data_IF_829419196968
#
_entry.id   IF_829419196968
#
_cell.length_a   1.000
_cell.length_b   1.000
_cell.length_c   1.000
_cell.angle_alpha   90.00
_cell.angle_beta   90.00
_cell.angle_gamma   90.00
#
_symmetry.space_group_name_H-M   'P 1'
#
loop_
_entity.id
_entity.type
_entity.pdbx_description
1 polymer ?
#
# COMPACT_ATOMS: atom_id res chain seq x y z
N UNK A 1 10.38 43.97 -64.60
CA UNK A 1 9.99 45.20 -64.04
C UNK A 1 8.64 44.66 -63.55
N UNK A 2 8.60 44.45 -62.39
CA UNK A 2 7.23 44.35 -61.11
C UNK A 2 7.11 43.12 -60.65
N UNK A 3 7.18 42.32 -59.67
CA UNK A 3 7.43 42.99 -57.97
C UNK A 3 5.72 43.04 -58.33
N UNK A 4 5.19 42.24 -57.04
CA UNK A 4 4.15 42.25 -56.12
C UNK A 4 4.10 40.60 -55.35
N UNK A 5 4.18 41.50 -54.23
CA UNK A 5 3.68 41.05 -52.48
C UNK A 5 2.37 40.79 -52.19
N UNK A 6 1.73 39.50 -51.48
CA UNK A 6 1.18 40.28 -50.60
C UNK A 6 0.48 38.78 -49.55
N UNK A 7 0.37 39.15 -48.29
CA UNK A 7 -0.02 38.50 -47.15
C UNK A 7 -1.33 37.92 -47.10
N UNK A 8 -1.29 36.83 -46.10
CA UNK A 8 -2.67 36.91 -44.90
C UNK A 8 -3.47 35.59 -45.45
N UNK A 9 -3.79 34.62 -43.87
CA UNK A 9 -5.10 34.07 -44.16
C UNK A 9 -4.30 32.74 -42.95
N UNK A 10 -5.10 33.18 -41.98
CA UNK A 10 -5.16 32.34 -40.79
C UNK A 10 -6.47 31.31 -41.12
N UNK A 11 -6.39 30.14 -40.70
CA UNK A 11 -7.46 28.88 -40.60
C UNK A 11 -7.16 28.18 -39.21
N UNK A 12 -7.51 28.75 -38.16
CA UNK A 12 -7.76 28.34 -36.88
C UNK A 12 -8.87 26.83 -36.95
N UNK A 13 -8.67 25.69 -37.14
CA UNK A 13 -9.68 24.62 -36.76
C UNK A 13 -8.88 23.88 -35.40
N UNK A 14 -9.96 24.50 -34.18
CA UNK A 14 -9.93 24.16 -32.94
C UNK A 14 -10.33 22.59 -33.35
N UNK A 15 -9.46 21.64 -32.65
CA UNK A 15 -10.28 20.02 -31.83
C UNK A 15 -9.95 20.72 -30.20
N UNK A 16 -10.72 21.21 -29.82
CA UNK A 16 -10.88 20.70 -28.00
C UNK A 16 -11.55 19.60 -27.16
N UNK A 17 -10.98 19.11 -26.16
CA UNK A 17 -11.52 18.16 -25.25
C UNK A 17 -10.58 17.02 -25.76
N UNK A 18 -9.41 16.73 -24.73
CA UNK A 18 -9.71 15.78 -24.27
C UNK A 18 -8.58 15.57 -22.97
N UNK A 19 -9.60 16.17 -22.08
CA UNK A 19 -8.73 16.53 -20.18
C UNK A 19 -8.19 15.03 -20.01
N UNK A 20 -6.93 14.20 -20.65
CA UNK A 20 -6.50 13.61 -19.72
C UNK A 20 -5.45 14.63 -18.67
N UNK A 21 -6.24 15.12 -17.49
CA UNK A 21 -6.05 15.23 -16.43
C UNK A 21 -7.21 15.02 -15.22
N UNK A 22 -6.89 14.00 -14.32
CA UNK A 22 -7.39 13.74 -13.21
C UNK A 22 -7.39 12.68 -12.45
N UNK A 23 -6.46 11.69 -12.85
CA UNK A 23 -5.71 10.26 -12.41
C UNK A 23 -4.97 10.35 -11.55
N UNK A 24 -4.19 10.61 -12.39
CA UNK A 24 -2.47 10.20 -11.84
C UNK A 24 -1.72 11.22 -10.74
N UNK A 25 -2.53 12.63 -11.16
CA UNK A 25 -2.21 13.59 -10.13
C UNK A 25 -2.79 13.62 -8.54
N UNK A 26 -3.85 13.12 -8.68
CA UNK A 26 -4.98 12.48 -7.47
C UNK A 26 -3.91 11.71 -6.97
N UNK A 27 -3.44 10.48 -7.59
CA UNK A 27 -2.56 9.33 -7.14
C UNK A 27 -1.16 9.96 -6.69
N UNK A 28 -0.73 10.57 -7.59
CA UNK A 28 1.11 10.89 -6.95
C UNK A 28 0.45 11.87 -5.12
N UNK A 29 -0.68 12.96 -5.78
CA UNK A 29 -0.60 13.57 -4.50
C UNK A 29 -0.90 12.47 -3.13
N UNK A 30 -1.72 12.05 -3.59
CA UNK A 30 -1.77 10.83 -2.34
C UNK A 30 -0.87 9.60 -1.89
N UNK A 31 0.11 9.69 -2.95
CA UNK A 31 1.76 8.41 -2.60
C UNK A 31 2.24 9.71 -1.72
N UNK A 32 2.47 11.21 -1.94
CA UNK A 32 3.44 12.10 -1.37
C UNK A 32 3.27 12.34 0.15
N UNK A 33 1.48 12.33 0.35
CA UNK A 33 1.04 12.70 1.17
C UNK A 33 0.89 11.43 2.29
N UNK A 34 0.72 10.33 2.32
CA UNK A 34 0.83 9.03 2.99
C UNK A 34 2.69 8.79 3.15
N UNK A 35 3.57 8.66 1.74
CA UNK A 35 5.05 8.76 2.57
C UNK A 35 4.95 9.39 3.22
N UNK A 36 5.27 10.59 3.51
CA UNK A 36 5.30 12.09 4.48
C UNK A 36 4.50 11.85 5.75
N UNK A 37 3.32 11.17 5.75
CA UNK A 37 2.79 10.95 6.86
C UNK A 37 3.17 9.38 7.82
N UNK A 38 3.34 8.48 6.77
CA UNK A 38 3.86 7.07 7.48
C UNK A 38 5.45 7.49 7.64
N UNK A 39 6.44 8.12 7.42
CA UNK A 39 7.70 8.78 7.58
C UNK A 39 7.30 9.44 8.88
N UNK A 40 6.48 10.15 9.08
CA UNK A 40 6.62 11.04 10.48
C UNK A 40 6.07 10.11 11.84
N UNK A 41 4.87 8.46 11.43
CA UNK A 41 4.63 7.87 12.35
C UNK A 41 5.78 6.86 12.82
N UNK A 42 6.83 6.57 11.68
CA UNK A 42 8.15 5.95 12.11
C UNK A 42 8.88 6.60 12.87
N UNK A 43 9.54 8.11 12.49
CA UNK A 43 10.17 9.08 13.39
C UNK A 43 9.43 9.31 14.91
N UNK A 44 8.40 9.33 15.16
CA UNK A 44 7.36 8.58 16.15
C UNK A 44 8.05 7.88 16.81
N UNK A 45 7.94 6.68 16.67
CA UNK A 45 7.99 5.65 17.03
C UNK A 45 9.64 5.66 17.88
N UNK A 46 10.53 6.15 16.71
CA UNK A 46 11.95 6.12 17.36
C UNK A 46 11.85 7.40 18.53
N UNK A 47 11.56 8.30 18.49
CA UNK A 47 11.21 9.66 19.32
C UNK A 47 10.46 8.71 20.78
N UNK A 48 9.34 7.50 20.93
CA UNK A 48 8.84 6.81 22.01
C UNK A 48 10.18 5.64 22.50
N UNK A 49 11.07 5.72 21.81
CA UNK A 49 11.86 4.69 22.22
C UNK A 49 12.31 3.17 21.22
N UNK A 50 11.28 2.96 20.33
CA UNK A 50 11.39 1.90 19.33
C UNK A 50 12.36 2.08 18.56
N UNK A 51 13.55 1.74 18.60
CA UNK A 51 14.57 1.83 17.60
C UNK A 51 14.91 0.90 16.82
N UNK A 52 14.58 -0.22 17.12
CA UNK A 52 14.73 -2.11 16.40
C UNK A 52 13.33 -1.79 15.55
N UNK A 53 13.82 -2.72 14.38
CA UNK A 53 12.71 -3.05 13.29
C UNK A 53 12.06 -3.85 13.31
N UNK A 54 11.75 -4.65 14.79
CA UNK A 54 11.11 -5.79 15.23
C UNK A 54 10.18 -4.78 16.39
N UNK A 55 10.62 -4.11 17.26
CA UNK A 55 10.20 -3.34 18.34
C UNK A 55 8.93 -2.10 17.39
N UNK A 56 9.03 -1.65 16.34
CA UNK A 56 8.18 -1.27 15.46
C UNK A 56 6.96 -1.61 14.79
N UNK A 57 7.83 -2.57 14.14
CA UNK A 57 6.25 -3.67 13.71
C UNK A 57 5.63 -4.21 14.66
N UNK A 58 5.87 -4.56 16.05
CA UNK A 58 5.12 -4.99 17.11
C UNK A 58 4.29 -3.95 17.58
N UNK A 59 4.67 -2.76 17.39
CA UNK A 59 4.09 -1.40 18.18
C UNK A 59 2.74 -1.13 17.17
N UNK A 60 3.39 -1.34 15.78
CA UNK A 60 2.66 -1.00 14.29
C UNK A 60 1.10 -1.85 14.33
N UNK A 61 1.89 -3.42 14.47
CA UNK A 61 0.88 -4.72 14.86
C UNK A 61 -0.47 -4.24 16.24
N UNK A 62 -0.38 -3.61 16.54
CA UNK A 62 -1.72 -3.07 17.86
C UNK A 62 -2.56 -2.57 17.31
N UNK A 63 -2.48 -1.83 15.95
CA UNK A 63 -3.60 -1.22 15.41
C UNK A 63 -3.59 -1.03 13.89
N UNK A 64 -3.77 -2.68 13.07
CA UNK A 64 -4.01 -2.55 11.70
C UNK A 64 -5.28 -2.46 10.87
N UNK A 65 -6.27 -1.54 12.26
CA UNK A 65 -7.47 -0.76 11.52
C UNK A 65 -7.12 0.34 11.01
N UNK A 66 -5.77 1.40 10.98
CA UNK A 66 -5.79 2.51 10.95
C UNK A 66 -4.98 2.48 9.79
N UNK A 67 -5.22 3.17 8.35
CA UNK A 67 -4.55 3.08 7.43
C UNK A 67 -2.98 3.97 7.26
N UNK A 68 -2.41 4.39 7.63
CA UNK A 68 -0.76 5.00 8.20
C UNK A 68 -0.23 4.28 8.86
N UNK A 69 -0.63 3.25 9.84
CA UNK A 69 -0.15 1.79 10.65
C UNK A 69 0.20 1.36 9.70
N UNK A 70 -0.63 0.75 8.39
CA UNK A 70 -0.91 -0.65 7.56
C UNK A 70 0.16 0.39 6.77
N UNK A 71 0.41 1.50 6.25
CA UNK A 71 1.38 2.41 5.42
C UNK A 71 2.92 1.98 6.21
N UNK A 72 3.30 2.54 7.22
CA UNK A 72 4.22 2.67 8.00
C UNK A 72 4.81 0.74 8.27
N UNK A 73 3.99 0.33 8.56
CA UNK A 73 3.98 -1.45 8.17
C UNK A 73 4.47 -1.73 6.80
N UNK A 74 3.77 -1.36 5.81
CA UNK A 74 4.41 -1.79 4.19
C UNK A 74 6.08 -0.84 4.24
N UNK A 75 6.49 -0.07 4.45
CA UNK A 75 7.29 0.76 4.01
C UNK A 75 8.66 -0.01 5.12
N UNK A 76 8.62 -0.59 6.02
CA UNK A 76 8.97 -1.25 7.34
C UNK A 76 9.65 -2.78 5.95
N UNK A 77 8.66 -3.46 6.08
CA UNK A 77 8.18 -4.50 4.98
C UNK A 77 9.35 -4.76 3.58
N UNK A 78 9.27 -3.51 3.53
CA UNK A 78 10.05 -3.20 2.07
C UNK A 78 11.19 -3.13 1.87
N UNK A 79 11.30 -2.13 2.89
CA UNK A 79 13.12 -1.69 2.81
C UNK A 79 14.19 -2.73 3.34
N UNK A 80 14.65 -3.78 2.30
CA UNK A 80 15.33 -4.71 2.46
C UNK A 80 16.31 -4.89 3.80
N UNK A 81 17.20 -3.50 3.79
CA UNK A 81 17.94 -3.15 5.02
C UNK A 81 17.73 -3.45 6.28
N UNK A 82 15.88 -3.60 6.25
CA UNK A 82 15.61 -4.05 7.84
C UNK A 82 15.84 -5.50 8.06
N UNK A 83 16.34 -5.93 9.31
CA UNK A 83 16.48 -7.43 9.35
C UNK A 83 15.08 -7.37 10.44
N UNK A 84 14.41 -8.46 10.53
CA UNK A 84 13.46 -8.84 11.41
C UNK A 84 13.60 -10.12 11.98
N UNK A 85 13.53 -10.74 12.94
CA UNK A 85 13.30 -11.74 13.78
C UNK A 85 12.20 -13.06 13.19
N UNK A 86 12.35 -14.08 13.40
CA UNK A 86 11.03 -15.59 12.88
C UNK A 86 10.30 -15.57 13.43
N UNK A 87 10.27 -14.55 15.13
CA UNK A 87 8.58 -14.54 15.26
C UNK A 87 8.21 -13.61 15.09
N UNK A 88 8.93 -11.98 14.92
CA UNK A 88 8.01 -11.21 14.22
C UNK A 88 7.78 -11.31 12.98
N UNK A 89 8.13 -12.18 11.65
CA UNK A 89 7.12 -12.32 10.60
C UNK A 89 6.38 -13.28 10.96
N UNK A 90 6.49 -14.09 11.91
CA UNK A 90 5.20 -14.82 11.94
C UNK A 90 3.83 -14.24 12.70
N UNK A 91 4.44 -13.75 13.87
CA UNK A 91 3.31 -12.77 14.41
C UNK A 91 2.82 -11.85 13.58
N UNK A 92 3.43 -11.33 12.63
CA UNK A 92 3.09 -10.20 11.52
C UNK A 92 1.65 -10.70 10.71
N UNK A 93 2.37 -12.14 9.92
CA UNK A 93 1.34 -12.56 9.27
C UNK A 93 0.13 -13.34 9.95
N UNK A 94 -0.03 -14.06 10.88
CA UNK A 94 -1.04 -13.81 11.83
C UNK A 94 -1.87 -12.92 11.95
N UNK A 95 -1.10 -11.77 12.54
CA UNK A 95 -2.15 -10.59 12.85
C UNK A 95 -2.85 -10.04 11.64
N UNK A 96 -1.99 -10.32 10.15
CA UNK A 96 -2.76 -9.77 8.79
C UNK A 96 -4.04 -10.30 8.45
N UNK A 97 -3.73 -12.11 8.60
CA UNK A 97 -4.79 -13.01 8.73
C UNK A 97 -5.73 -13.12 9.09
N UNK A 98 -5.49 -12.71 10.49
CA UNK A 98 -6.83 -12.62 11.30
C UNK A 98 -7.45 -10.99 11.76
N UNK A 99 -7.24 -9.88 10.75
CA UNK A 99 -8.09 -8.77 10.56
C UNK A 99 -9.12 -8.92 10.20
N UNK A 100 -10.23 -8.62 10.90
CA UNK A 100 -12.11 -8.29 9.90
C UNK A 100 -12.23 -7.00 9.39
N UNK A 101 -13.19 -7.52 8.58
CA UNK A 101 -13.65 -6.59 7.15
C UNK A 101 -15.18 -6.61 7.69
N UNK A 102 -15.84 -5.73 8.54
CA UNK A 102 -16.78 -5.79 8.68
C UNK A 102 -18.03 -5.10 7.96
N UNK A 103 -17.29 -4.43 7.54
CA UNK A 103 -18.33 -3.08 6.30
C UNK A 103 -17.02 -2.87 4.95
N UNK A 104 -18.64 -2.81 4.04
CA UNK A 104 -18.15 -2.96 2.67
C UNK A 104 -17.96 -1.04 1.83
N UNK A 105 -17.05 -0.24 2.14
CA UNK A 105 -16.81 1.20 1.77
C UNK A 105 -15.89 1.70 0.40
N UNK A 106 -15.30 2.34 0.15
CA UNK A 106 -14.47 2.43 -0.80
C UNK A 106 -12.92 2.91 0.27
N UNK A 107 -12.83 2.73 1.43
CA UNK A 107 -11.64 3.02 1.95
C UNK A 107 -11.38 1.68 2.18
N UNK A 108 -12.41 0.56 2.76
CA UNK A 108 -12.60 -0.54 3.43
C UNK A 108 -11.93 -1.56 2.11
N UNK A 109 -12.46 -0.85 1.21
CA UNK A 109 -11.58 -1.57 -0.48
C UNK A 109 -9.35 -1.69 -0.11
N UNK A 110 -9.43 0.23 -0.40
CA UNK A 110 -8.30 0.43 -0.51
C UNK A 110 -7.39 -0.20 1.10
N UNK A 111 -8.29 -0.25 2.20
CA UNK A 111 -7.48 -0.90 3.22
C UNK A 111 -7.23 -2.49 2.88
N UNK A 112 -7.89 -2.75 2.38
CA UNK A 112 -8.21 -4.47 2.13
C UNK A 112 -6.99 -4.74 1.01
N UNK A 113 -6.41 -4.00 -0.03
CA UNK A 113 -5.98 -4.11 -1.15
C UNK A 113 -4.46 -3.57 -0.21
N UNK A 114 -4.41 -2.87 0.32
CA UNK A 114 -2.98 -2.43 1.10
C UNK A 114 -2.80 -3.84 1.90
N UNK A 115 -3.77 -4.33 2.75
CA UNK A 115 -3.26 -5.60 3.65
C UNK A 115 -2.80 -6.65 2.87
N UNK A 116 -3.65 -6.83 1.75
CA UNK A 116 -2.96 -7.83 0.50
C UNK A 116 -1.41 -7.53 0.37
N UNK A 117 -0.84 -6.79 -0.08
CA UNK A 117 -0.09 -5.61 -0.52
C UNK A 117 1.25 -6.71 1.43
N UNK A 118 0.77 -5.69 2.00
CA UNK A 118 2.01 -6.26 3.37
C UNK A 118 1.68 -7.47 3.41
N UNK A 119 0.88 -8.86 3.51
CA UNK A 119 0.86 -9.79 2.92
C UNK A 119 2.08 -10.60 2.46
N UNK A 120 1.45 -10.17 1.26
CA UNK A 120 2.60 -10.43 0.42
C UNK A 120 4.09 -10.43 0.12
N UNK A 121 4.45 -8.80 0.75
CA UNK A 121 6.00 -8.47 1.51
C UNK A 121 6.07 -9.43 3.11
N UNK A 122 5.28 -9.47 4.08
CA UNK A 122 6.16 -10.34 4.74
C UNK A 122 6.02 -11.79 4.28
N UNK A 123 5.05 -12.40 3.02
CA UNK A 123 5.73 -13.63 2.86
C UNK A 123 6.58 -13.82 1.93
N UNK A 124 6.91 -12.21 0.99
CA UNK A 124 8.73 -12.53 0.53
C UNK A 124 9.47 -13.06 1.11
N UNK A 125 9.85 -11.59 2.45
CA UNK A 125 10.91 -11.57 3.65
C UNK A 125 11.11 -13.17 4.28
N UNK A 126 9.69 -13.75 4.64
CA UNK A 126 9.68 -15.13 5.01
C UNK A 126 10.45 -16.20 3.58
N UNK A 127 10.06 -16.06 2.60
CA UNK A 127 11.14 -16.76 1.56
C UNK A 127 12.25 -16.55 1.10
N UNK A 128 12.96 -15.38 1.48
CA UNK A 128 14.24 -15.20 1.55
C UNK A 128 15.01 -15.47 2.91
N UNK A 129 14.17 -15.97 4.23
CA UNK A 129 14.62 -16.32 5.24
C UNK A 129 14.87 -18.11 5.54
N UNK A 130 15.31 -18.76 6.78
CA UNK A 130 15.07 -20.27 6.49
C UNK A 130 13.91 -20.46 7.82
N UNK A 131 13.06 -19.55 7.93
CA UNK A 131 11.88 -19.48 8.55
C UNK A 131 10.78 -20.76 7.99
N UNK A 132 10.49 -21.99 8.46
CA UNK A 132 9.23 -23.29 7.95
C UNK A 132 8.19 -22.66 8.95
N UNK A 133 7.05 -21.96 8.07
CA UNK A 133 6.04 -21.82 8.48
C UNK A 133 5.23 -23.26 9.04
N UNK A 134 4.31 -22.71 9.88
CA UNK A 134 3.79 -24.19 10.65
C UNK A 134 2.28 -24.79 9.36
N UNK A 135 1.67 -25.73 9.59
CA UNK A 135 0.87 -25.83 8.94
C UNK A 135 -0.21 -25.19 9.05
N UNK A 136 -0.50 -25.01 10.50
CA UNK A 136 -1.37 -24.08 10.71
C UNK A 136 -1.67 -22.99 10.26
N UNK A 137 -0.21 -21.81 10.45
CA UNK A 137 -0.05 -21.00 9.94
C UNK A 137 -0.69 -21.04 8.49
N UNK A 138 0.08 -21.72 7.41
CA UNK A 138 -0.47 -21.87 6.21
C UNK A 138 -1.74 -21.77 5.69
N UNK A 139 -2.45 -22.70 6.70
CA UNK A 139 -3.86 -23.14 6.75
C UNK A 139 -4.75 -21.76 6.80
N UNK A 140 -4.07 -21.16 8.21
CA UNK A 140 -5.06 -19.71 8.24
C UNK A 140 -4.63 -18.69 7.34
N UNK A 141 -3.25 -18.36 6.37
CA UNK A 141 -3.55 -17.42 5.42
C UNK A 141 -4.30 -17.97 4.03
N UNK A 142 -3.89 -18.81 3.46
CA UNK A 142 -5.06 -19.76 2.77
C UNK A 142 -6.78 -19.67 2.95
N UNK A 143 -6.94 -19.76 4.16
CA UNK A 143 -8.50 -19.43 4.35
C UNK A 143 -8.80 -17.61 4.50
N UNK A 144 -7.94 -17.19 4.80
CA UNK A 144 -7.53 -15.75 4.78
C UNK A 144 -8.04 -14.73 3.53
N UNK A 145 -7.05 -15.62 2.34
CA UNK A 145 -7.04 -15.11 0.74
C UNK A 145 -8.44 -15.50 0.38
N UNK A 146 -8.81 -16.62 0.83
CA UNK A 146 -10.74 -17.19 0.54
C UNK A 146 -10.97 -15.79 0.53
N UNK A 147 -11.32 -15.46 1.97
CA UNK A 147 -12.06 -14.29 2.66
C UNK A 147 -12.07 -12.94 1.64
N UNK A 148 -10.58 -12.77 1.53
CA UNK A 148 -10.60 -11.85 0.57
C UNK A 148 -10.44 -11.64 -0.91
N UNK A 149 -11.19 -12.75 -1.57
CA UNK A 149 -11.67 -12.98 -2.66
C UNK A 149 -12.83 -12.55 -3.14
N UNK A 150 -13.85 -12.98 -1.32
CA UNK A 150 -15.41 -12.61 -1.39
C UNK A 150 -15.53 -11.20 -1.13
N UNK A 151 -14.87 -10.40 -0.52
CA UNK A 151 -14.90 -9.10 -0.16
C UNK A 151 -14.82 -8.27 -1.69
N UNK A 152 -13.55 -8.77 -2.27
CA UNK A 152 -13.78 -8.23 -3.49
C UNK A 152 -14.40 -8.02 -4.42
N UNK A 153 -15.13 -9.63 -4.58
CA UNK A 153 -16.63 -9.57 -5.39
C UNK A 153 -17.71 -9.02 -4.70
N UNK A 154 -18.07 -8.83 -4.02
CA UNK A 154 -18.76 -8.11 -3.28
C UNK A 154 -18.88 -6.77 -3.24
N UNK A 155 -17.71 -6.29 -4.01
CA UNK A 155 -17.39 -4.45 -4.04
C UNK A 155 -17.36 -4.14 -5.24
N UNK A 156 -16.61 -5.42 -6.25
CA UNK A 156 -16.48 -4.70 -7.90
C UNK A 156 -18.15 -4.92 -8.53
N UNK A 157 -19.17 -5.99 -7.85
CA UNK A 157 -20.73 -6.22 -8.56
C UNK A 157 -21.62 -5.15 -7.98
#
# INVERSE_FOLDING_TARGET
MKGSSSQSGNSSTNTASGSLENNDTASYKTILYENTFNNRILLKLEEDGFITSDEKVEELLKNLTKLGYLYALKLLFENLQNEFSSQVLENSLEALVDTSFKHYSKESVARLELHLRILVTVLERICFSPIVLSKELRDKVYNSLAKFAEIHRKTTQ
#
